data_IF_857611696263
#
_entry.id   IF_857611696263
#
_cell.length_a   1.000
_cell.length_b   1.000
_cell.length_c   1.000
_cell.angle_alpha   90.00
_cell.angle_beta   90.00
_cell.angle_gamma   90.00
#
_symmetry.space_group_name_H-M   'P 1'
#
loop_
_entity.id
_entity.type
_entity.pdbx_description
1 polymer ?
#
# COMPACT_ATOMS: atom_id res chain seq x y z
N UNK A 1 5.26 -32.16 36.96
CA UNK A 1 5.04 -30.57 37.18
C UNK A 1 4.57 -30.03 36.20
N UNK A 2 3.66 -29.41 36.61
CA UNK A 2 2.23 -28.22 35.05
C UNK A 2 3.44 -27.88 34.55
N UNK A 3 3.00 -27.89 32.91
CA UNK A 3 3.95 -26.83 31.62
C UNK A 3 4.30 -25.55 32.54
N UNK A 4 2.95 -25.17 32.95
CA UNK A 4 2.81 -23.71 33.29
C UNK A 4 3.82 -23.39 34.04
N UNK A 5 3.92 -23.74 35.57
CA UNK A 5 5.18 -23.84 36.99
C UNK A 5 6.68 -24.26 36.15
N UNK A 6 6.79 -25.02 35.26
CA UNK A 6 8.18 -25.60 34.57
C UNK A 6 8.68 -24.13 34.02
N UNK A 7 7.56 -23.70 33.03
CA UNK A 7 8.33 -22.11 32.20
C UNK A 7 8.45 -21.01 33.65
N UNK A 8 7.39 -21.29 34.40
CA UNK A 8 7.91 -19.70 35.60
C UNK A 8 9.13 -19.92 35.98
N UNK A 9 9.56 -20.80 36.67
CA UNK A 9 10.49 -21.39 37.13
C UNK A 9 11.84 -21.69 36.85
N UNK A 10 11.96 -22.33 35.58
CA UNK A 10 13.25 -22.42 34.48
C UNK A 10 13.62 -21.30 33.29
N UNK A 11 12.75 -20.13 33.66
CA UNK A 11 12.92 -19.09 32.54
C UNK A 11 14.34 -18.63 32.24
N UNK A 12 15.32 -18.96 33.12
CA UNK A 12 16.63 -18.24 32.85
C UNK A 12 17.42 -19.17 32.04
N UNK A 13 16.69 -20.34 32.16
CA UNK A 13 17.46 -21.77 31.73
C UNK A 13 17.01 -21.86 30.54
N UNK A 14 15.85 -22.01 29.85
CA UNK A 14 14.89 -21.34 28.96
C UNK A 14 15.41 -20.36 27.93
N UNK A 15 15.84 -19.64 28.23
CA UNK A 15 16.00 -17.89 27.34
C UNK A 15 17.53 -18.29 27.23
N UNK A 16 18.58 -19.21 28.03
CA UNK A 16 19.49 -19.33 27.59
C UNK A 16 19.83 -20.24 26.13
N UNK A 17 18.80 -20.95 26.30
CA UNK A 17 19.32 -21.82 24.87
C UNK A 17 18.38 -21.61 24.29
N UNK A 18 17.36 -20.56 24.18
CA UNK A 18 16.66 -20.28 23.05
C UNK A 18 17.78 -19.24 22.88
N UNK A 19 18.38 -17.95 23.44
CA UNK A 19 19.28 -17.10 22.84
C UNK A 19 20.80 -17.81 22.28
N UNK A 20 20.85 -18.95 22.65
CA UNK A 20 22.15 -19.63 21.57
C UNK A 20 21.75 -20.36 20.63
N UNK A 21 20.15 -20.59 20.21
CA UNK A 21 19.58 -20.93 18.98
C UNK A 21 19.92 -19.97 18.18
N UNK A 22 19.34 -18.84 18.26
CA UNK A 22 19.54 -17.17 17.51
C UNK A 22 20.58 -16.94 17.24
N UNK A 23 21.68 -17.17 17.78
CA UNK A 23 22.09 -16.56 18.13
C UNK A 23 23.60 -17.01 16.79
N UNK A 24 23.21 -18.45 16.94
CA UNK A 24 23.96 -18.91 15.69
C UNK A 24 22.99 -19.12 14.24
N UNK A 25 21.77 -19.61 14.37
CA UNK A 25 20.70 -19.43 13.39
C UNK A 25 20.20 -18.12 12.35
N UNK A 26 20.17 -16.85 12.84
CA UNK A 26 20.04 -15.62 12.21
C UNK A 26 20.91 -15.30 12.08
N UNK A 27 21.09 -14.33 10.46
CA UNK A 27 22.20 -13.73 10.34
C UNK A 27 21.94 -12.24 10.85
N UNK A 28 20.55 -11.54 11.12
CA UNK A 28 20.37 -10.61 11.72
C UNK A 28 20.46 -10.29 13.20
N UNK A 29 20.96 -11.24 13.69
CA UNK A 29 20.83 -11.52 15.27
C UNK A 29 22.37 -11.05 15.46
N UNK A 30 23.23 -11.19 15.02
CA UNK A 30 24.80 -11.70 14.98
C UNK A 30 25.38 -10.14 16.23
N UNK A 31 24.71 -8.86 15.65
CA UNK A 31 25.22 -7.78 16.27
C UNK A 31 24.61 -7.13 16.99
N UNK A 32 23.01 -7.83 18.03
CA UNK A 32 22.46 -7.68 18.60
C UNK A 32 23.33 -7.91 19.64
N UNK A 33 22.97 -7.19 21.37
CA UNK A 33 23.74 -8.12 22.67
C UNK A 33 22.50 -8.46 23.06
N UNK A 34 23.29 -9.28 24.21
CA UNK A 34 22.31 -10.35 25.17
C UNK A 34 20.49 -9.55 25.65
N UNK A 35 21.17 -8.65 25.79
CA UNK A 35 19.48 -8.01 26.39
C UNK A 35 18.48 -7.30 25.38
N UNK A 36 19.34 -6.76 24.17
CA UNK A 36 18.12 -6.66 23.23
C UNK A 36 17.79 -7.85 22.20
N UNK A 37 18.09 -9.28 22.57
CA UNK A 37 18.05 -10.49 21.99
C UNK A 37 16.95 -10.56 22.94
N UNK A 38 16.92 -10.62 24.32
CA UNK A 38 16.21 -11.58 25.35
C UNK A 38 14.28 -10.61 25.86
N UNK A 39 14.85 -9.29 25.00
CA UNK A 39 14.07 -7.84 25.58
C UNK A 39 12.69 -8.22 26.14
N UNK A 40 11.87 -9.21 25.09
CA UNK A 40 10.29 -9.74 25.29
C UNK A 40 9.93 -10.60 25.10
N UNK A 41 11.13 -11.54 25.29
CA UNK A 41 10.79 -12.78 25.21
C UNK A 41 10.51 -13.74 26.94
N UNK A 42 10.67 -13.19 27.98
CA UNK A 42 10.67 -13.55 29.04
C UNK A 42 8.74 -13.22 29.76
N UNK A 43 8.78 -12.21 28.97
CA UNK A 43 7.34 -11.45 28.71
C UNK A 43 5.80 -11.95 28.17
N UNK A 44 6.73 -12.98 27.14
CA UNK A 44 5.51 -13.71 26.09
C UNK A 44 6.11 -14.84 26.72
N UNK A 45 6.73 -15.55 27.23
CA UNK A 45 6.78 -16.71 28.21
C UNK A 45 5.90 -16.89 29.46
N UNK A 46 5.75 -15.71 30.19
CA UNK A 46 4.74 -14.96 31.24
C UNK A 46 3.30 -15.07 30.79
N UNK A 47 3.17 -14.26 29.76
CA UNK A 47 1.89 -14.52 29.29
C UNK A 47 1.43 -15.94 28.71
N UNK A 48 2.11 -16.90 27.91
CA UNK A 48 1.99 -18.39 28.39
C UNK A 48 1.55 -19.21 29.17
N UNK A 49 2.86 -19.07 30.20
CA UNK A 49 2.30 -19.34 31.58
C UNK A 49 0.89 -18.94 31.95
N UNK A 50 0.70 -18.18 31.92
CA UNK A 50 -0.88 -17.27 32.57
C UNK A 50 -1.96 -18.00 31.78
N UNK A 51 -1.93 -18.13 30.44
CA UNK A 51 -2.48 -18.73 29.80
C UNK A 51 -3.34 -19.92 29.73
N UNK A 52 -2.08 -20.49 29.62
CA UNK A 52 -1.99 -22.23 30.51
C UNK A 52 -2.82 -22.71 32.03
N UNK A 53 -2.56 -21.42 32.96
CA UNK A 53 -3.42 -21.55 33.98
C UNK A 53 -4.82 -20.73 34.30
N UNK A 54 -5.30 -20.21 33.11
CA UNK A 54 -6.79 -19.60 32.76
C UNK A 54 -7.77 -20.69 32.74
N UNK A 55 -8.95 -20.83 33.20
CA UNK A 55 -9.76 -21.64 32.64
C UNK A 55 -10.30 -21.54 31.24
N UNK A 56 -10.41 -22.25 29.92
CA UNK A 56 -11.03 -22.15 29.05
C UNK A 56 -12.38 -22.90 28.77
N UNK A 57 -13.26 -22.73 28.18
CA UNK A 57 -14.28 -23.50 27.75
C UNK A 57 -13.94 -24.27 26.25
N UNK A 58 -14.54 -25.61 25.46
CA UNK A 58 -13.98 -25.93 24.18
C UNK A 58 -14.46 -24.59 23.09
N UNK A 59 -15.59 -24.08 23.48
CA UNK A 59 -15.98 -22.93 22.67
C UNK A 59 -14.60 -21.65 22.53
N UNK A 60 -14.12 -21.55 23.51
CA UNK A 60 -13.03 -20.43 23.56
C UNK A 60 -11.82 -21.38 23.07
N UNK A 61 -11.45 -22.43 23.17
CA UNK A 61 -10.15 -23.27 22.43
C UNK A 61 -10.22 -23.38 20.85
N UNK A 62 -11.21 -23.71 20.41
CA UNK A 62 -11.89 -23.78 18.84
C UNK A 62 -11.83 -22.44 18.44
N UNK A 63 -12.09 -20.92 19.03
CA UNK A 63 -12.09 -20.35 18.63
C UNK A 63 -10.36 -19.57 18.39
N UNK A 64 -9.45 -20.08 19.28
CA UNK A 64 -7.97 -19.76 19.43
C UNK A 64 -7.79 -20.54 18.18
N UNK A 65 -7.83 -21.75 18.26
CA UNK A 65 -6.91 -22.10 17.46
C UNK A 65 -7.69 -22.06 15.70
N UNK A 66 -8.72 -21.45 15.34
CA UNK A 66 -9.13 -20.56 14.78
C UNK A 66 -8.30 -19.25 13.90
N UNK A 67 -7.80 -19.32 15.32
CA UNK A 67 -6.88 -17.40 15.46
C UNK A 67 -8.10 -16.11 15.54
N UNK A 68 -9.43 -16.73 15.72
CA UNK A 68 -10.64 -15.74 15.96
C UNK A 68 -10.58 -15.49 17.55
N UNK A 69 -9.99 -15.76 18.09
CA UNK A 69 -9.63 -14.99 19.76
C UNK A 69 -9.68 -13.87 19.81
N UNK A 70 -10.99 -13.26 20.77
CA UNK A 70 -11.39 -11.86 21.06
C UNK A 70 -10.28 -10.98 21.11
N UNK A 71 -10.03 -10.37 20.21
CA UNK A 71 -8.86 -9.25 20.51
C UNK A 71 -9.71 -8.21 21.88
N UNK A 72 -9.36 -7.69 22.56
CA UNK A 72 -10.07 -6.84 23.85
C UNK A 72 -10.05 -5.52 22.82
N UNK A 73 -10.85 -4.67 22.20
CA UNK A 73 -10.75 -3.40 21.92
C UNK A 73 -10.16 -2.04 22.97
N UNK A 74 -8.83 -1.91 22.75
CA UNK A 74 -8.36 -0.36 23.19
C UNK A 74 -7.20 -1.36 24.94
N UNK A 75 -6.82 -2.79 24.69
CA UNK A 75 -5.90 -3.24 25.15
C UNK A 75 -4.39 -2.57 24.95
N UNK A 76 -3.23 -2.72 25.92
CA UNK A 76 -2.36 -2.62 25.80
C UNK A 76 -1.68 -3.85 25.19
N UNK A 77 -0.61 -3.19 24.24
CA UNK A 77 0.20 -4.29 23.37
C UNK A 77 0.36 -5.38 24.11
N UNK A 78 0.27 -6.65 23.25
CA UNK A 78 0.59 -7.72 23.89
C UNK A 78 2.66 -7.72 23.85
N UNK A 79 2.89 -8.53 24.68
CA UNK A 79 4.64 -8.92 24.33
C UNK A 79 5.04 -9.33 23.08
N UNK A 80 3.81 -10.49 22.78
CA UNK A 80 4.28 -10.85 21.23
C UNK A 80 4.02 -9.69 19.76
N UNK A 81 3.20 -8.82 20.20
CA UNK A 81 3.33 -7.52 19.42
C UNK A 81 4.03 -6.64 19.86
N UNK A 82 4.60 -6.50 20.85
CA UNK A 82 5.85 -5.49 20.78
C UNK A 82 6.86 -6.32 20.31
N UNK A 83 7.62 -7.28 20.46
CA UNK A 83 8.36 -8.02 20.20
C UNK A 83 8.63 -8.24 18.39
N UNK A 84 7.45 -8.64 18.02
CA UNK A 84 7.46 -8.36 16.59
C UNK A 84 7.58 -6.85 15.63
N UNK A 85 7.24 -6.06 16.50
CA UNK A 85 7.75 -4.46 16.35
C UNK A 85 9.21 -3.98 16.42
N UNK A 86 9.86 -4.76 17.66
CA UNK A 86 11.23 -4.27 17.31
C UNK A 86 11.89 -5.38 16.52
N UNK A 87 11.54 -6.63 16.26
CA UNK A 87 11.83 -6.94 15.08
C UNK A 87 12.37 -6.70 13.38
N UNK A 88 11.03 -6.41 13.39
CA UNK A 88 10.85 -5.52 12.33
C UNK A 88 11.51 -4.18 12.17
N UNK A 89 11.63 -3.40 13.28
CA UNK A 89 12.84 -2.27 13.55
C UNK A 89 14.23 -2.21 13.17
N UNK A 90 14.82 -3.67 13.91
CA UNK A 90 16.10 -4.43 14.18
C UNK A 90 16.26 -5.01 12.67
N UNK A 91 15.83 -4.69 11.34
CA UNK A 91 16.35 -5.40 10.26
C UNK A 91 15.42 -7.37 10.16
N UNK A 92 15.10 -8.15 11.10
CA UNK A 92 14.42 -9.00 10.75
C UNK A 92 13.71 -9.33 9.97
N UNK A 93 13.66 -10.52 9.26
CA UNK A 93 12.83 -10.91 8.13
C UNK A 93 11.90 -12.18 8.77
N UNK A 94 10.60 -12.25 8.36
CA UNK A 94 9.26 -12.99 8.81
C UNK A 94 9.57 -14.19 9.29
N UNK A 95 10.80 -14.85 8.19
CA UNK A 95 11.11 -15.96 8.73
C UNK A 95 11.85 -16.69 9.87
N UNK A 96 12.86 -15.29 10.58
CA UNK A 96 13.66 -15.12 11.08
C UNK A 96 12.67 -14.93 12.51
N UNK A 97 11.49 -14.09 12.53
CA UNK A 97 10.74 -13.89 13.42
C UNK A 97 9.42 -15.59 14.19
N UNK A 98 9.45 -15.72 13.19
CA UNK A 98 8.61 -17.42 13.17
C UNK A 98 9.95 -18.33 13.44
N UNK A 99 11.27 -18.42 13.27
CA UNK A 99 12.37 -19.42 13.59
C UNK A 99 12.67 -18.99 15.32
N UNK A 100 12.30 -17.67 15.65
CA UNK A 100 12.59 -17.19 16.99
C UNK A 100 11.72 -18.15 17.66
N UNK A 101 10.76 -18.39 17.60
CA UNK A 101 9.01 -18.84 17.91
C UNK A 101 9.28 -20.44 18.20
N UNK A 102 9.84 -20.71 16.95
CA UNK A 102 10.31 -22.56 16.19
C UNK A 102 11.16 -22.69 17.85
N UNK A 103 11.93 -21.90 17.78
CA UNK A 103 13.18 -22.40 18.88
C UNK A 103 12.37 -21.84 20.43
N UNK A 104 11.67 -21.15 20.60
CA UNK A 104 11.10 -20.98 22.08
C UNK A 104 10.48 -21.97 22.52
N UNK A 105 9.56 -22.82 21.39
CA UNK A 105 8.49 -24.09 21.59
C UNK A 105 9.70 -25.14 21.40
N UNK A 106 10.53 -25.12 20.81
CA UNK A 106 11.58 -26.33 20.80
C UNK A 106 12.40 -26.20 22.32
N UNK A 107 12.20 -25.49 22.68
CA UNK A 107 13.51 -25.28 24.25
C UNK A 107 12.57 -25.64 25.19
N UNK A 108 11.53 -25.00 25.18
CA UNK A 108 10.25 -25.27 26.33
C UNK A 108 10.75 -26.67 26.52
N UNK A 109 10.08 -27.00 25.07
CA UNK A 109 9.35 -28.42 25.63
C UNK A 109 10.13 -29.77 25.83
N UNK A 110 11.60 -29.77 24.87
CA UNK A 110 12.52 -30.05 25.29
C UNK A 110 13.12 -30.35 26.82
N UNK A 111 13.11 -28.98 27.15
CA UNK A 111 13.88 -28.98 28.71
C UNK A 111 12.34 -29.76 29.32
N UNK A 112 11.71 -29.01 29.10
CA UNK A 112 10.58 -29.74 30.31
C UNK A 112 10.09 -31.37 30.17
N UNK A 113 10.34 -32.21 28.99
CA UNK A 113 10.68 -33.35 28.37
C UNK A 113 12.00 -34.21 28.88
N UNK A 114 12.93 -33.48 29.23
CA UNK A 114 14.20 -33.90 29.68
C UNK A 114 14.17 -34.19 31.36
N UNK A 115 13.49 -33.29 31.88
CA UNK A 115 13.26 -33.13 33.55
C UNK A 115 12.24 -34.14 33.61
N UNK A 116 11.16 -34.47 33.29
CA UNK A 116 10.07 -34.49 33.53
C UNK A 116 9.46 -35.92 32.80
N UNK A 117 9.00 -37.08 33.52
CA UNK A 117 8.14 -37.92 32.60
C UNK A 117 7.20 -37.56 32.90
N UNK A 118 6.53 -37.40 31.53
CA UNK A 118 5.01 -37.07 31.01
C UNK A 118 4.03 -38.23 30.93
N UNK A 119 3.22 -37.38 31.78
CA UNK A 119 1.74 -38.14 32.09
C UNK A 119 0.57 -37.82 31.40
N UNK A 120 -0.72 -38.76 30.77
CA UNK A 120 -1.74 -38.13 29.92
C UNK A 120 -2.25 -37.11 30.46
N UNK A 121 -2.35 -36.36 31.30
CA UNK A 121 -2.66 -35.19 32.00
C UNK A 121 -2.07 -34.15 31.61
N UNK A 122 -0.95 -34.31 30.91
CA UNK A 122 -0.21 -33.73 30.61
C UNK A 122 0.04 -33.09 29.25
N UNK A 123 -0.77 -33.33 28.41
CA UNK A 123 -1.37 -33.28 26.97
C UNK A 123 -1.98 -32.56 26.84
N UNK A 124 -2.73 -32.04 27.87
CA UNK A 124 -3.77 -30.88 28.05
C UNK A 124 -2.57 -29.56 27.89
N UNK A 125 -1.54 -29.65 29.09
CA UNK A 125 -0.51 -28.69 29.39
C UNK A 125 0.26 -28.27 27.73
N UNK A 126 0.39 -29.56 27.06
CA UNK A 126 1.32 -29.26 25.22
C UNK A 126 0.72 -29.03 24.19
N UNK A 127 -1.06 -29.54 24.41
CA UNK A 127 -1.80 -28.77 23.35
C UNK A 127 -2.31 -27.36 23.56
N UNK A 128 -2.58 -27.03 24.97
CA UNK A 128 -2.39 -25.48 25.52
C UNK A 128 -1.59 -24.35 24.95
N UNK A 129 -0.29 -25.42 25.66
CA UNK A 129 0.78 -24.45 24.77
C UNK A 129 1.41 -24.51 23.57
N UNK A 130 0.61 -25.28 22.69
CA UNK A 130 0.96 -24.65 21.37
C UNK A 130 0.33 -23.91 20.86
N UNK A 131 -1.05 -24.07 20.93
CA UNK A 131 -2.37 -22.57 21.34
C UNK A 131 -1.93 -21.39 21.30
N UNK A 132 -1.07 -21.65 22.51
CA UNK A 132 -0.56 -20.13 22.99
C UNK A 132 0.48 -19.95 21.78
N UNK A 133 1.62 -20.73 21.68
CA UNK A 133 2.24 -20.29 20.90
C UNK A 133 1.81 -20.08 19.54
N UNK A 134 1.24 -20.49 19.01
CA UNK A 134 0.63 -20.00 17.51
C UNK A 134 -0.33 -19.12 17.66
N UNK A 135 -0.84 -18.62 18.42
CA UNK A 135 -1.44 -17.41 18.71
C UNK A 135 -0.41 -16.38 18.92
N UNK A 136 0.71 -16.50 19.53
CA UNK A 136 1.32 -15.50 19.66
C UNK A 136 2.32 -15.47 18.43
N UNK A 137 2.65 -16.35 17.84
CA UNK A 137 2.93 -16.28 16.18
C UNK A 137 2.02 -15.66 15.16
N UNK A 138 0.72 -16.05 15.49
CA UNK A 138 -0.02 -15.21 14.84
C UNK A 138 -0.08 -13.47 15.22
N UNK A 139 -0.07 -13.64 15.84
CA UNK A 139 -0.14 -11.70 16.58
C UNK A 139 0.82 -11.05 16.43
N UNK A 140 1.80 -11.58 16.33
CA UNK A 140 4.01 -11.33 15.54
C UNK A 140 3.83 -10.93 14.54
N UNK A 141 3.27 -11.99 13.84
CA UNK A 141 3.06 -11.57 12.25
C UNK A 141 2.30 -10.97 11.64
N UNK A 142 1.21 -10.57 12.10
CA UNK A 142 -0.05 -9.10 12.20
C UNK A 142 1.26 -8.02 11.80
N UNK A 143 1.11 -7.97 13.40
CA UNK A 143 1.92 -6.39 13.56
C UNK A 143 3.44 -6.47 13.32
N UNK A 144 4.24 -7.43 12.94
CA UNK A 144 5.34 -7.43 12.09
C UNK A 144 5.42 -7.03 10.47
N UNK A 145 4.09 -7.34 9.76
CA UNK A 145 3.95 -7.28 8.26
C UNK A 145 3.40 -5.57 8.52
N UNK A 146 2.54 -5.43 9.37
CA UNK A 146 2.20 -3.96 9.71
C UNK A 146 3.20 -2.54 10.10
N UNK A 147 4.23 -3.16 10.60
CA UNK A 147 5.09 -2.16 11.26
C UNK A 147 6.42 -1.89 9.66
N UNK A 148 6.69 -3.32 9.31
CA UNK A 148 7.23 -3.26 7.94
C UNK A 148 6.29 -2.19 6.88
N UNK A 149 5.10 -2.37 6.82
CA UNK A 149 4.74 -1.89 5.77
C UNK A 149 4.38 -0.60 6.27
N UNK A 150 4.46 -0.14 7.41
CA UNK A 150 4.58 1.36 7.84
C UNK A 150 5.51 2.03 7.82
N UNK A 151 6.86 1.39 8.21
CA UNK A 151 7.82 1.79 7.94
C UNK A 151 8.26 2.11 6.88
N UNK A 152 8.16 1.42 5.51
CA UNK A 152 8.03 1.51 4.19
C UNK A 152 7.27 2.46 3.54
N UNK A 153 6.15 2.58 4.12
CA UNK A 153 5.07 3.71 3.81
C UNK A 153 6.23 5.23 4.12
N UNK A 154 5.94 4.90 5.50
CA UNK A 154 7.01 6.70 5.96
C UNK A 154 8.30 6.95 5.11
N UNK A 155 8.91 5.92 5.07
CA UNK A 155 10.06 5.99 4.34
C UNK A 155 10.00 6.85 2.64
N UNK A 156 8.87 6.18 1.96
CA UNK A 156 8.42 6.68 0.68
C UNK A 156 7.91 7.87 0.97
N UNK A 157 7.02 8.26 1.56
CA UNK A 157 6.20 9.73 2.10
C UNK A 157 7.53 10.39 2.19
N UNK A 158 8.46 10.11 3.42
CA UNK A 158 10.04 11.32 3.07
C UNK A 158 10.49 11.60 1.82
N UNK A 159 11.00 10.01 1.19
CA UNK A 159 11.76 10.51 -0.30
C UNK A 159 10.91 11.00 -0.99
N UNK A 160 9.14 11.08 -0.97
CA UNK A 160 8.36 11.97 -2.53
C UNK A 160 9.14 13.23 -1.54
N UNK A 161 8.66 13.90 -0.66
CA UNK A 161 9.07 15.40 0.14
C UNK A 161 10.20 15.96 -0.13
N UNK A 162 11.59 15.12 0.19
CA UNK A 162 12.43 15.35 -0.03
C UNK A 162 13.57 15.56 -1.08
N UNK A 163 12.89 15.02 -2.18
CA UNK A 163 13.00 14.96 -3.84
C UNK A 163 12.72 16.19 -4.55
N UNK A 164 11.20 16.02 -3.94
CA UNK A 164 10.69 17.89 -4.81
C UNK A 164 11.30 19.06 -4.66
N UNK A 165 11.84 19.19 -3.46
CA UNK A 165 12.84 20.61 -3.15
C UNK A 165 14.13 20.61 -4.11
N UNK A 166 14.60 19.83 -4.26
CA UNK A 166 15.94 19.93 -5.55
C UNK A 166 15.52 19.82 -7.18
N UNK A 167 14.42 18.91 -6.75
CA UNK A 167 13.48 18.89 -8.00
C UNK A 167 12.97 20.49 -8.32
N UNK A 168 12.23 21.24 -7.54
CA UNK A 168 11.46 22.22 -7.92
C UNK A 168 12.85 23.41 -8.54
N UNK A 169 13.84 23.21 -7.58
CA UNK A 169 15.50 24.03 -8.44
C UNK A 169 15.76 24.08 -9.25
N UNK A 170 15.75 22.91 -9.79
CA UNK A 170 16.40 22.74 -10.97
C UNK A 170 15.19 22.99 -12.38
N UNK A 171 13.84 22.82 -12.35
CA UNK A 171 12.83 23.30 -12.46
C UNK A 171 13.26 24.97 -13.02
N UNK A 172 12.93 25.53 -11.69
CA UNK A 172 13.15 26.81 -11.64
C UNK A 172 14.49 27.75 -12.21
N UNK A 173 15.84 26.77 -12.26
CA UNK A 173 16.96 27.44 -13.20
C UNK A 173 16.62 26.83 -14.23
N UNK A 174 15.90 25.98 -14.47
CA UNK A 174 15.37 25.80 -16.18
C UNK A 174 14.65 26.59 -16.88
N UNK A 175 13.36 27.12 -15.81
CA UNK A 175 12.49 28.14 -16.26
C UNK A 175 13.71 29.28 -16.50
N UNK A 176 14.70 29.51 -15.76
CA UNK A 176 14.77 30.97 -15.86
C UNK A 176 16.07 30.95 -17.25
N UNK A 177 16.94 29.88 -17.42
CA UNK A 177 17.71 29.76 -18.71
C UNK A 177 16.78 29.70 -19.70
N UNK A 178 15.64 29.51 -20.23
CA UNK A 178 15.04 29.63 -20.87
C UNK A 178 14.65 31.03 -21.21
N UNK A 179 14.31 31.88 -20.36
CA UNK A 179 13.89 33.19 -20.19
C UNK A 179 14.39 33.69 -20.78
N UNK A 180 15.98 33.68 -20.47
CA UNK A 180 17.13 34.28 -21.14
C UNK A 180 17.45 34.49 -22.36
N UNK A 181 16.52 33.21 -23.11
CA UNK A 181 17.03 33.13 -24.40
C UNK A 181 18.34 33.35 -24.84
N UNK A 182 18.91 32.22 -24.09
CA UNK A 182 20.50 31.94 -24.35
C UNK A 182 20.63 31.74 -25.65
N UNK A 183 20.28 31.57 -26.76
CA UNK A 183 20.30 30.68 -27.95
C UNK A 183 19.22 29.56 -28.00
N UNK A 184 18.96 29.06 -28.79
CA UNK A 184 17.88 27.94 -29.68
C UNK A 184 18.25 26.69 -28.51
N UNK A 185 19.56 26.31 -28.68
CA UNK A 185 20.30 25.29 -27.82
C UNK A 185 20.04 25.23 -26.39
N UNK A 186 20.18 25.95 -26.04
CA UNK A 186 20.34 26.51 -24.70
C UNK A 186 18.80 26.64 -23.93
N UNK A 187 17.63 27.01 -24.78
CA UNK A 187 16.02 27.36 -24.43
C UNK A 187 15.38 25.63 -24.78
N UNK A 188 15.89 25.06 -25.76
CA UNK A 188 15.65 24.10 -25.84
C UNK A 188 16.08 22.70 -24.87
N UNK A 189 17.28 23.06 -24.12
CA UNK A 189 17.68 22.01 -23.30
C UNK A 189 17.43 22.66 -22.02
N UNK A 190 16.43 23.92 -21.82
CA UNK A 190 16.13 24.12 -20.90
C UNK A 190 14.21 23.85 -20.30
N UNK A 191 14.04 23.37 -21.42
CA UNK A 191 12.62 23.13 -22.12
C UNK A 191 12.53 21.68 -21.51
N UNK A 192 13.40 20.75 -21.87
CA UNK A 192 13.68 19.50 -21.60
C UNK A 192 13.66 19.19 -20.01
N UNK A 193 14.42 19.80 -19.42
CA UNK A 193 14.64 19.77 -18.15
C UNK A 193 13.29 20.31 -17.63
N UNK A 194 12.53 21.31 -17.58
CA UNK A 194 11.50 21.59 -17.10
C UNK A 194 10.32 20.31 -17.37
N UNK A 195 10.41 19.70 -18.45
CA UNK A 195 9.53 18.05 -19.17
C UNK A 195 10.15 17.18 -17.94
N UNK A 196 11.50 17.21 -18.05
CA UNK A 196 11.54 16.19 -17.27
C UNK A 196 10.98 16.20 -15.55
N UNK A 197 11.52 17.33 -15.48
CA UNK A 197 11.19 18.08 -13.78
C UNK A 197 9.44 17.69 -13.85
N UNK A 198 8.68 18.00 -14.47
CA UNK A 198 7.23 17.68 -14.15
C UNK A 198 7.10 16.42 -14.24
N UNK A 199 7.68 15.73 -15.08
CA UNK A 199 7.21 14.25 -14.94
C UNK A 199 7.83 13.68 -13.45
N UNK A 200 8.60 14.36 -13.06
CA UNK A 200 9.26 13.57 -11.81
C UNK A 200 8.06 14.39 -10.63
N UNK A 201 7.78 15.33 -10.61
CA UNK A 201 7.13 15.71 -9.69
C UNK A 201 5.75 14.67 -9.65
N UNK A 202 4.86 14.67 -10.87
CA UNK A 202 4.13 14.10 -11.15
C UNK A 202 4.17 12.42 -10.40
N UNK A 203 5.49 11.99 -11.07
CA UNK A 203 5.87 10.59 -10.29
C UNK A 203 5.79 10.62 -8.89
N UNK A 204 6.83 11.84 -8.07
CA UNK A 204 6.38 11.82 -6.10
C UNK A 204 5.33 11.62 -6.03
N UNK A 205 4.01 12.62 -6.96
CA UNK A 205 3.33 13.00 -6.19
C UNK A 205 1.96 11.47 -6.20
N UNK A 206 1.86 10.81 -7.32
CA UNK A 206 1.45 9.37 -7.44
C UNK A 206 1.90 8.35 -6.40
N UNK A 207 3.23 8.95 -6.10
CA UNK A 207 3.63 7.80 -5.06
C UNK A 207 3.34 8.31 -3.56
N UNK A 208 3.69 9.54 -3.74
CA UNK A 208 2.85 10.00 -2.09
C UNK A 208 1.23 9.79 -2.33
N UNK A 209 0.48 9.73 -2.72
CA UNK A 209 -0.89 9.52 -3.03
C UNK A 209 -1.03 8.04 -2.85
N UNK A 210 -0.11 6.83 -3.47
CA UNK A 210 -0.52 5.53 -3.32
C UNK A 210 -0.06 5.13 -1.95
N UNK A 211 0.57 5.68 -1.36
CA UNK A 211 1.34 5.38 0.36
C UNK A 211 0.19 6.02 0.83
N UNK A 212 -0.81 7.00 1.04
CA UNK A 212 -1.79 7.66 1.51
C UNK A 212 -2.65 6.83 1.69
N UNK A 213 -2.92 6.40 0.87
CA UNK A 213 -4.17 4.96 0.28
C UNK A 213 -4.04 3.25 1.23
N UNK A 214 -2.31 3.41 0.70
CA UNK A 214 -1.88 2.09 1.86
C UNK A 214 -2.12 2.19 2.99
N UNK A 215 -1.55 3.25 3.41
CA UNK A 215 -1.95 4.11 4.94
C UNK A 215 -3.67 3.87 5.36
N UNK A 216 -4.64 3.57 4.81
CA UNK A 216 -5.87 3.87 5.12
C UNK A 216 -6.44 5.40 5.07
N UNK A 217 -5.64 6.47 4.91
CA UNK A 217 -5.92 7.80 4.49
C UNK A 217 -6.75 8.41 3.58
N UNK A 218 -7.00 8.12 2.15
CA UNK A 218 -7.70 7.48 1.21
C UNK A 218 -6.80 9.16 0.44
N UNK A 219 -7.18 9.44 -0.66
CA UNK A 219 -6.76 11.28 -1.13
C UNK A 219 -7.40 11.91 -0.68
N UNK A 220 -7.06 13.11 -0.25
CA UNK A 220 -7.42 14.19 0.37
C UNK A 220 -7.63 14.83 -0.83
N UNK A 221 -9.30 15.17 -0.63
CA UNK A 221 -10.05 16.24 -1.34
C UNK A 221 -10.59 17.12 -0.59
N UNK A 222 -10.51 18.53 -1.51
CA UNK A 222 -10.79 19.65 -1.09
C UNK A 222 -12.52 20.25 -2.24
N UNK A 223 -13.78 19.42 -2.19
CA UNK A 223 -14.81 19.28 -3.35
C UNK A 223 -15.21 21.06 -2.47
N UNK A 224 -15.35 21.76 -4.06
CA UNK A 224 -15.84 23.17 -4.19
C UNK A 224 -16.65 22.92 -4.97
N UNK A 225 -17.68 23.65 -5.23
CA UNK A 225 -19.11 23.81 -6.56
C UNK A 225 -17.84 24.55 -7.88
N UNK A 226 -17.93 24.13 -8.54
CA UNK A 226 -16.90 24.21 -9.64
C UNK A 226 -18.31 23.80 -11.35
N UNK A 227 -17.67 24.16 -12.29
CA UNK A 227 -17.89 23.49 -13.75
C UNK A 227 -17.12 22.97 -14.45
N UNK A 228 -17.54 21.63 -14.86
CA UNK A 228 -16.35 21.09 -14.85
C UNK A 228 -16.45 20.93 -16.59
N UNK A 229 -16.97 21.80 -17.44
CA UNK A 229 -16.69 22.06 -18.50
C UNK A 229 -15.32 22.99 -18.79
N UNK A 230 -14.69 23.89 -18.00
CA UNK A 230 -13.38 24.13 -17.87
C UNK A 230 -12.01 23.44 -17.19
N UNK A 231 -12.70 22.44 -16.21
CA UNK A 231 -11.51 21.98 -15.75
C UNK A 231 -11.33 20.63 -16.76
N UNK A 232 -11.60 19.96 -17.11
CA UNK A 232 -11.77 19.07 -18.64
C UNK A 232 -11.15 19.96 -19.67
N UNK A 233 -12.08 21.12 -20.00
CA UNK A 233 -11.60 22.04 -21.56
C UNK A 233 -9.96 22.35 -21.33
N UNK A 234 -9.39 23.15 -20.04
CA UNK A 234 -8.42 23.34 -19.90
C UNK A 234 -7.35 22.07 -20.08
N UNK A 235 -7.73 21.05 -19.32
CA UNK A 235 -6.58 19.70 -19.23
C UNK A 235 -6.87 19.15 -20.64
N UNK A 236 -7.62 18.90 -21.61
CA UNK A 236 -7.05 18.22 -22.69
C UNK A 236 -6.82 19.58 -23.81
N UNK A 237 -6.97 21.02 -23.50
CA UNK A 237 -5.88 21.62 -24.29
C UNK A 237 -4.69 21.63 -23.95
N UNK A 238 -4.35 21.64 -22.56
CA UNK A 238 -3.05 21.14 -22.22
C UNK A 238 -2.14 20.03 -22.61
N UNK A 239 -3.01 18.66 -22.88
CA UNK A 239 -3.00 17.59 -23.95
C UNK A 239 -2.78 17.99 -25.10
N UNK A 240 -3.71 18.58 -25.64
CA UNK A 240 -3.20 18.62 -27.21
C UNK A 240 -2.13 19.67 -27.71
N UNK A 241 -1.76 20.52 -26.79
CA UNK A 241 -0.65 21.37 -26.83
C UNK A 241 0.86 20.06 -26.67
N UNK A 242 0.79 19.47 -25.44
CA UNK A 242 2.13 18.50 -25.49
C UNK A 242 1.95 17.48 -25.98
N UNK A 243 0.88 16.51 -27.05
CA UNK A 243 0.85 15.80 -27.71
C UNK A 243 0.23 16.21 -29.33
N UNK A 244 1.11 17.22 -30.58
CA UNK A 244 0.55 17.73 -31.66
C UNK A 244 0.32 16.67 -32.49
N UNK A 245 1.17 15.72 -31.93
CA UNK A 245 0.97 14.78 -33.07
C UNK A 245 -0.52 13.44 -33.19
N UNK A 246 -1.43 14.27 -31.85
CA UNK A 246 -2.17 13.06 -31.50
C UNK A 246 -3.66 13.83 -31.28
N UNK A 247 -4.66 13.49 -32.07
CA UNK A 247 -5.94 14.02 -32.02
C UNK A 247 -6.71 13.85 -31.13
N UNK A 248 -6.87 14.52 -30.33
CA UNK A 248 -7.85 14.71 -28.80
C UNK A 248 -9.30 15.30 -29.56
N UNK A 249 -9.83 14.86 -29.08
CA UNK A 249 -11.88 15.51 -29.94
C UNK A 249 -12.33 15.31 -28.23
N UNK A 250 -13.14 16.44 -27.78
CA UNK A 250 -13.59 16.83 -26.91
C UNK A 250 -15.44 17.47 -27.00
N UNK A 251 -16.01 16.33 -26.18
CA UNK A 251 -17.61 16.65 -26.55
C UNK A 251 -18.28 17.06 -25.27
N UNK A 252 -19.26 18.03 -24.91
CA UNK A 252 -19.56 18.05 -23.25
C UNK A 252 -21.32 18.39 -24.27
N UNK A 253 -21.95 17.94 -22.86
CA UNK A 253 -23.38 17.54 -23.11
C UNK A 253 -24.06 17.77 -21.80
N UNK A 254 -25.21 18.37 -21.56
CA UNK A 254 -25.98 18.81 -20.44
C UNK A 254 -25.67 19.33 -19.70
N UNK A 255 -25.79 19.39 -18.15
CA UNK A 255 -25.62 20.21 -17.28
C UNK A 255 -24.01 20.11 -16.58
N UNK A 256 -23.11 20.22 -16.36
CA UNK A 256 -21.50 19.65 -15.81
C UNK A 256 -21.63 20.30 -14.58
N UNK A 257 -22.17 21.04 -14.18
CA UNK A 257 -21.83 21.79 -12.50
C UNK A 257 -21.97 20.87 -11.83
N UNK A 258 -21.17 21.18 -10.55
CA UNK A 258 -20.91 20.50 -9.29
C UNK A 258 -20.30 20.58 -8.34
N UNK A 259 -20.26 20.21 -6.97
CA UNK A 259 -19.13 20.12 -5.99
C UNK A 259 -18.12 18.59 -5.94
N UNK A 260 -16.97 19.38 -6.48
CA UNK A 260 -15.92 18.50 -7.09
C UNK A 260 -14.47 18.93 -6.32
N UNK A 261 -13.58 18.07 -6.22
CA UNK A 261 -12.34 19.14 -6.31
C UNK A 261 -11.42 19.33 -7.48
N UNK A 262 -11.51 20.04 -8.04
CA UNK A 262 -10.81 20.33 -9.40
C UNK A 262 -9.91 20.40 -10.07
N UNK A 263 -8.77 20.16 -9.13
CA UNK A 263 -7.44 19.83 -9.30
C UNK A 263 -7.23 17.95 -9.32
N UNK A 264 -8.09 17.45 -8.96
CA UNK A 264 -8.23 16.32 -8.20
C UNK A 264 -8.68 15.39 -9.72
N UNK A 265 -9.82 15.80 -10.47
CA UNK A 265 -10.66 15.56 -11.65
C UNK A 265 -9.62 15.80 -12.74
N UNK A 266 -8.86 17.04 -12.66
CA UNK A 266 -7.92 17.32 -13.82
C UNK A 266 -7.12 15.96 -13.45
N UNK A 267 -6.14 15.66 -12.95
CA UNK A 267 -5.69 14.60 -12.93
C UNK A 267 -6.68 12.61 -13.33
N UNK A 268 -7.17 12.94 -12.89
CA UNK A 268 -7.91 11.34 -13.17
C UNK A 268 -8.45 12.12 -15.24
N UNK A 269 -8.98 12.84 -15.63
CA UNK A 269 -8.41 13.13 -17.16
C UNK A 269 -7.20 13.06 -17.40
N UNK A 270 -6.24 13.40 -17.38
CA UNK A 270 -4.93 13.46 -17.58
C UNK A 270 -4.44 11.80 -17.68
N UNK A 271 -4.72 11.30 -17.09
CA UNK A 271 -4.14 9.78 -16.22
C UNK A 271 -5.19 8.78 -17.76
N UNK A 272 -6.22 9.35 -17.86
CA UNK A 272 -7.28 8.25 -18.64
C UNK A 272 -6.91 8.85 -20.59
N UNK A 273 -6.69 10.30 -20.10
CA UNK A 273 -6.46 10.55 -22.24
C UNK A 273 -4.76 9.90 -21.90
N UNK A 274 -3.33 10.06 -21.20
CA UNK A 274 -2.43 9.74 -21.82
C UNK A 274 -2.27 8.14 -21.46
N UNK A 275 -3.37 7.69 -20.73
CA UNK A 275 -3.59 5.77 -20.69
C UNK A 275 -3.88 5.64 -22.62
N UNK A 276 -5.06 6.29 -22.70
CA UNK A 276 -5.83 6.38 -24.00
C UNK A 276 -4.86 6.83 -25.60
N UNK A 277 -3.66 7.75 -25.62
CA UNK A 277 -2.40 8.14 -25.96
C UNK A 277 -1.86 7.00 -26.50
N UNK A 278 -1.04 6.54 -25.21
CA UNK A 278 -0.27 5.54 -25.14
C UNK A 278 -0.43 4.38 -25.71
N UNK A 279 -1.43 3.66 -25.36
CA UNK A 279 -2.41 2.46 -25.74
C UNK A 279 -3.22 2.24 -26.56
N UNK A 280 -3.59 3.47 -27.30
CA UNK A 280 -4.36 3.82 -28.49
C UNK A 280 -3.68 3.83 -30.10
N UNK A 281 -4.34 3.14 -31.18
CA UNK A 281 -3.68 3.19 -32.31
C UNK A 281 -3.29 4.77 -32.68
N UNK A 282 -2.40 5.03 -33.08
CA UNK A 282 -1.78 5.99 -33.55
C UNK A 282 -2.22 7.08 -34.41
N UNK A 283 -2.99 6.40 -35.13
CA UNK A 283 -3.66 7.33 -36.40
C UNK A 283 -5.34 7.90 -35.94
N UNK A 284 -5.58 6.91 -34.84
CA UNK A 284 -6.93 7.58 -34.28
C UNK A 284 -6.95 8.52 -32.96
N UNK A 285 -8.44 8.80 -33.19
CA UNK A 285 -8.32 10.02 -32.13
C UNK A 285 -8.92 9.24 -30.75
N UNK A 286 -8.12 10.37 -29.56
CA UNK A 286 -8.95 10.02 -28.45
C UNK A 286 -9.95 10.51 -28.36
N UNK A 287 -11.31 10.13 -27.71
CA UNK A 287 -12.32 10.91 -27.74
C UNK A 287 -12.72 10.99 -26.32
N UNK A 288 -12.73 12.13 -25.49
CA UNK A 288 -12.99 12.54 -24.12
C UNK A 288 -14.53 13.25 -24.39
N UNK A 289 -15.62 12.52 -23.65
CA UNK A 289 -17.04 13.02 -23.53
C UNK A 289 -17.52 13.14 -22.43
N UNK A 290 -18.07 14.41 -21.96
CA UNK A 290 -18.79 14.36 -20.88
C UNK A 290 -20.54 14.85 -20.87
N UNK A 291 -21.29 14.38 -19.69
CA UNK A 291 -22.79 14.01 -20.21
C UNK A 291 -23.12 14.27 -18.77
N UNK A 292 -23.60 15.43 -18.67
CA UNK A 292 -24.33 15.51 -17.63
C UNK A 292 -26.05 15.02 -16.89
N UNK A 293 -26.33 14.98 -15.86
CA UNK A 293 -27.89 14.67 -15.87
C UNK A 293 -28.62 15.48 -14.69
N UNK A 294 -29.39 15.02 -14.10
CA UNK A 294 -30.10 15.97 -12.74
C UNK A 294 -29.08 15.18 -11.68
N UNK A 295 -28.73 14.09 -11.54
CA UNK A 295 -27.88 13.58 -10.22
C UNK A 295 -26.59 13.04 -10.61
N UNK A 296 -26.05 13.03 -11.67
CA UNK A 296 -24.78 12.48 -11.94
C UNK A 296 -23.71 13.09 -13.05
N UNK A 297 -22.41 13.31 -13.43
CA UNK A 297 -22.09 13.85 -14.50
C UNK A 297 -20.92 12.04 -15.10
N UNK A 298 -21.59 12.03 -16.09
CA UNK A 298 -20.42 10.90 -16.72
C UNK A 298 -19.10 11.50 -17.50
N UNK A 299 -17.98 11.36 -17.07
CA UNK A 299 -16.86 11.26 -17.91
C UNK A 299 -16.21 9.81 -18.53
N UNK A 300 -16.51 9.70 -19.68
CA UNK A 300 -15.92 8.93 -20.78
C UNK A 300 -14.71 9.49 -21.41
N UNK A 301 -13.53 8.52 -21.47
CA UNK A 301 -12.43 8.80 -22.72
C UNK A 301 -12.55 7.27 -23.53
N UNK A 302 -12.38 7.54 -24.11
CA UNK A 302 -12.12 6.14 -25.29
C UNK A 302 -11.05 6.22 -26.40
N UNK A 303 -10.75 5.39 -26.75
CA UNK A 303 -9.86 5.28 -28.02
C UNK A 303 -9.75 3.76 -28.66
N UNK A 304 -9.39 3.50 -29.82
CA UNK A 304 -9.30 2.70 -30.70
C UNK A 304 -7.83 1.60 -30.31
N UNK A 305 -7.89 0.46 -30.40
CA UNK A 305 -6.68 -0.20 -29.78
C UNK A 305 -6.57 -1.51 -30.17
N UNK A 306 -5.76 -2.32 -29.58
CA UNK A 306 -6.16 -3.87 -29.44
C UNK A 306 -7.13 -4.16 -28.33
N UNK A 307 -8.06 -5.09 -28.24
CA UNK A 307 -8.78 -5.45 -27.42
C UNK A 307 -8.28 -5.96 -26.27
N UNK A 308 -8.50 -5.54 -24.68
CA UNK A 308 -7.36 -6.12 -23.77
C UNK A 308 -8.89 -6.87 -23.31
N UNK A 309 -7.97 -8.07 -22.66
CA UNK A 309 -8.19 -9.76 -22.49
C UNK A 309 -8.98 -8.77 -20.99
N UNK A 310 -9.96 -9.88 -20.64
CA UNK A 310 -10.87 -9.87 -19.25
C UNK A 310 -9.77 -9.81 -18.18
N UNK A 311 -8.92 -10.68 -18.43
CA UNK A 311 -7.75 -10.87 -16.84
C UNK A 311 -7.03 -9.24 -16.70
N UNK A 312 -6.66 -8.53 -17.30
CA UNK A 312 -5.92 -7.50 -17.52
C UNK A 312 -6.89 -6.26 -17.36
N UNK A 313 -8.63 -6.36 -18.19
CA UNK A 313 -9.27 -5.34 -17.59
C UNK A 313 -9.87 -5.35 -16.17
N UNK A 314 -9.87 -6.60 -15.47
CA UNK A 314 -10.09 -6.91 -13.84
C UNK A 314 -8.67 -6.26 -13.02
N UNK A 315 -7.69 -6.13 -13.44
CA UNK A 315 -6.87 -6.05 -12.98
C UNK A 315 -6.41 -4.59 -13.51
N UNK A 316 -6.76 -4.07 -14.39
CA UNK A 316 -5.86 -2.88 -14.61
C UNK A 316 -6.15 -1.51 -13.91
N UNK A 317 -6.64 -1.44 -12.46
CA UNK A 317 -6.99 -0.61 -11.92
C UNK A 317 -5.98 -1.23 -10.40
N UNK A 318 -5.51 -2.13 -10.56
CA UNK A 318 -4.61 -2.32 -9.26
C UNK A 318 -3.44 -1.65 -9.63
N UNK A 319 -2.60 -1.45 -8.42
CA UNK A 319 -1.74 -0.27 -8.51
C UNK A 319 -0.31 -1.47 -9.12
N UNK A 320 0.44 -0.76 -9.23
CA UNK A 320 1.85 -1.31 -10.21
C UNK A 320 1.63 -1.88 -11.05
N UNK A 321 0.22 -2.25 -11.63
CA UNK A 321 -0.27 -3.45 -12.49
C UNK A 321 0.83 -2.55 -14.08
N UNK A 322 1.25 -3.72 -14.71
CA UNK A 322 1.32 -3.46 -16.16
C UNK A 322 0.93 -4.33 -16.61
N UNK A 323 1.12 -4.07 -18.31
CA UNK A 323 0.55 -5.24 -19.06
C UNK A 323 1.62 -6.51 -19.45
N UNK A 324 1.21 -7.42 -19.55
CA UNK A 324 2.41 -8.52 -19.31
C UNK A 324 2.95 -8.49 -21.02
N UNK A 325 2.84 -7.51 -22.17
CA UNK A 325 3.95 -7.40 -23.14
C UNK A 325 4.96 -6.44 -22.94
N UNK A 326 5.39 -5.63 -21.51
CA UNK A 326 6.19 -4.41 -21.50
C UNK A 326 7.45 -4.56 -20.44
N UNK A 327 8.50 -5.07 -20.70
CA UNK A 327 9.58 -5.27 -21.06
C UNK A 327 10.21 -3.77 -21.99
N UNK A 328 9.90 -3.01 -22.04
CA UNK A 328 10.44 -1.80 -23.00
C UNK A 328 10.78 -0.59 -21.19
N UNK A 329 11.89 -0.83 -21.12
CA UNK A 329 12.76 0.39 -20.35
C UNK A 329 12.15 1.52 -20.47
N UNK A 330 12.20 2.06 -21.18
CA UNK A 330 11.72 3.44 -21.31
C UNK A 330 10.23 3.62 -21.35
N UNK A 331 9.11 3.10 -21.23
CA UNK A 331 7.69 3.50 -21.33
C UNK A 331 7.29 4.50 -19.35
N UNK A 332 7.73 5.61 -19.33
CA UNK A 332 7.95 6.21 -18.20
C UNK A 332 6.14 6.29 -17.84
N UNK A 333 6.35 6.03 -16.57
CA UNK A 333 5.28 5.91 -15.61
C UNK A 333 5.67 4.66 -14.39
N UNK A 334 4.79 5.03 -13.46
CA UNK A 334 4.78 3.71 -12.29
C UNK A 334 3.50 2.66 -12.01
N UNK A 335 2.87 2.53 -13.11
CA UNK A 335 1.62 1.96 -13.19
C UNK A 335 0.61 2.26 -12.45
N UNK A 336 0.24 3.62 -11.89
CA UNK A 336 -0.29 4.35 -10.20
C UNK A 336 -1.03 4.92 -11.47
N UNK A 337 -1.37 5.47 -12.26
CA UNK A 337 -2.01 6.32 -13.01
C UNK A 337 -3.40 5.46 -13.27
N UNK A 338 -3.90 5.05 -13.43
CA UNK A 338 -5.43 4.15 -13.45
C UNK A 338 -5.96 4.11 -11.79
N UNK A 339 -5.21 3.50 -11.11
CA UNK A 339 -5.51 3.00 -9.43
C UNK A 339 -5.36 4.64 -9.02
N UNK A 340 -4.78 5.14 -9.19
CA UNK A 340 -5.49 7.02 -8.58
C UNK A 340 -6.43 7.24 -9.66
N UNK A 341 -6.79 7.27 -10.47
CA UNK A 341 -7.75 7.85 -11.20
C UNK A 341 -8.94 6.94 -10.49
N UNK A 342 -8.93 5.96 -9.67
CA UNK A 342 -10.13 5.03 -9.58
C UNK A 342 -10.14 5.71 -7.78
N UNK A 343 -9.12 5.87 -7.68
CA UNK A 343 -9.18 6.11 -5.64
C UNK A 343 -10.20 7.55 -6.00
N UNK A 344 -9.52 8.65 -6.70
CA UNK A 344 -9.85 10.22 -6.88
C UNK A 344 -11.06 10.14 -7.03
N UNK A 345 -11.86 9.29 -7.99
CA UNK A 345 -12.98 9.18 -8.71
C UNK A 345 -13.99 8.44 -6.97
N UNK A 346 -13.76 7.44 -6.19
CA UNK A 346 -14.08 6.83 -4.79
C UNK A 346 -13.96 8.29 -3.91
N UNK A 347 -13.11 8.90 -3.62
CA UNK A 347 -12.93 9.69 -2.77
C UNK A 347 -14.14 10.72 -3.02
N UNK A 348 -14.43 11.05 -4.43
CA UNK A 348 -15.77 11.93 -5.25
C UNK A 348 -17.33 10.87 -4.90
N UNK A 349 -16.92 9.66 -3.71
CA UNK A 349 -18.21 8.97 -4.14
C UNK A 349 -18.84 8.59 -5.62
N UNK A 350 -17.97 8.51 -6.61
CA UNK A 350 -17.88 7.97 -7.99
C UNK A 350 -17.68 6.67 -7.98
N UNK A 351 -17.29 6.07 -9.30
CA UNK A 351 -16.82 5.23 -9.49
C UNK A 351 -16.35 5.60 -11.04
N UNK A 352 -15.20 4.37 -11.12
CA UNK A 352 -14.98 4.25 -12.38
C UNK A 352 -15.16 2.92 -13.30
N UNK A 353 -15.12 2.81 -14.38
CA UNK A 353 -15.16 1.35 -15.21
C UNK A 353 -14.49 1.26 -16.18
N UNK A 354 -14.15 0.17 -16.79
CA UNK A 354 -13.53 0.00 -18.01
C UNK A 354 -14.26 -1.23 -18.98
N UNK A 355 -14.25 -0.71 -19.98
CA UNK A 355 -14.56 -1.76 -21.33
C UNK A 355 -13.45 -1.82 -22.56
N UNK A 356 -13.29 -2.75 -22.81
CA UNK A 356 -12.73 -3.17 -24.14
C UNK A 356 -13.13 -4.20 -24.92
N UNK A 357 -13.57 -3.82 -26.67
CA UNK A 357 -13.83 -4.82 -27.59
C UNK A 357 -12.85 -4.42 -28.59
N UNK A 358 -13.24 -5.06 -29.65
CA UNK A 358 -12.29 -4.90 -31.04
C UNK A 358 -12.44 -3.61 -31.78
N UNK A 359 -13.01 -3.11 -31.29
CA UNK A 359 -13.70 -1.46 -32.08
C UNK A 359 -12.79 -0.66 -30.98
N UNK A 360 -13.23 -0.23 -29.60
CA UNK A 360 -13.04 0.70 -28.83
C UNK A 360 -12.14 -0.03 -27.32
N UNK A 361 -11.33 0.68 -26.72
CA UNK A 361 -11.38 0.78 -24.96
C UNK A 361 -11.83 2.08 -24.69
N UNK A 362 -13.03 1.71 -23.60
CA UNK A 362 -13.58 2.56 -22.64
C UNK A 362 -13.32 2.80 -21.51
N UNK A 363 -12.95 3.79 -21.11
CA UNK A 363 -12.96 4.41 -19.09
C UNK A 363 -14.01 5.07 -19.09
N UNK A 364 -14.65 4.75 -18.25
CA UNK A 364 -16.03 5.59 -17.61
C UNK A 364 -16.00 6.05 -16.23
N UNK A 365 -16.15 7.42 -15.69
CA UNK A 365 -16.37 8.01 -14.97
C UNK A 365 -17.70 8.55 -14.44
N UNK A 366 -18.12 7.97 -12.89
CA UNK A 366 -19.53 8.47 -12.65
C UNK A 366 -19.21 9.54 -11.50
N UNK A 367 -19.95 10.43 -11.34
CA UNK A 367 -19.41 11.51 -10.35
C UNK A 367 -20.72 11.94 -10.08
N UNK A 368 -21.39 11.47 -8.46
CA UNK A 368 -22.38 12.38 -8.02
C UNK A 368 -22.42 14.11 -8.09
N UNK A 369 -23.20 14.51 -8.41
CA UNK A 369 -23.21 15.89 -8.15
C UNK A 369 -22.37 16.72 -7.14
N UNK A 370 -23.18 15.55 -5.90
CA UNK A 370 -22.68 16.17 -4.55
C UNK A 370 -21.69 15.18 -3.61
N UNK A 371 -20.81 15.08 -3.38
CA UNK A 371 -19.78 14.69 -1.98
C UNK A 371 -21.13 14.82 -0.92
N UNK A 372 -21.49 13.83 -0.29
CA UNK A 372 -22.68 14.16 0.86
C UNK A 372 -21.32 14.26 1.98
N UNK A 373 -21.57 15.58 2.22
CA UNK A 373 -20.49 15.88 3.41
C UNK A 373 -21.50 15.35 5.06
N UNK A 374 -20.79 14.23 5.31
CA UNK A 374 -20.39 13.32 6.38
C UNK A 374 -20.45 14.27 7.41
N UNK A 375 -21.85 14.47 7.93
CA UNK A 375 -21.57 15.26 9.46
C UNK A 375 -20.68 15.22 10.34
#
# INVERSE_FOLDING_TARGET
>A
MRLADFILRDMKHILAEWEAFVATQLPAARNLDSLALRDHAPQILQAIAKDLRTPQTSEAQREKSLGRASKVPGAPDTAAQIHAIIRARGGFNINQLVAEYRALRASVLRLWMDQFELVAADLDDVMRFNEAIDQAVAESVDFFNAEVEQSRNLLLGMLGHDLRSPLQTIQMTASYLAALNAGEKVSEAAARLIRSGASMNSLLDDLCDFNRMKLGLGINIAPIEIDLAHVVGDTVDQLRAAHPDRRIDLEMKGNVQGAWDGLRLQQVVSNLVLNAIRYGAPDASVRVVVTGDDTEVHLAVRNSGPAIDQLTLERMFDPLSRGPDQEDKHAGGLGLGLYIASEIARAHHGSIDARSDQAETAFEVRLPRRAFQTT
#
